data_IF_023777550354
#
_entry.id   IF_023777550354
#
_cell.length_a   1.000
_cell.length_b   1.000
_cell.length_c   1.000
_cell.angle_alpha   90.00
_cell.angle_beta   90.00
_cell.angle_gamma   90.00
#
_symmetry.space_group_name_H-M   'P 1'
#
loop_
_entity.id
_entity.type
_entity.pdbx_description
1 polymer ?
#
# COMPACT_ATOMS: atom_id res chain seq x y z
N UNK A 1 11.04 -20.88 -44.88
CA UNK A 1 11.04 -21.72 -43.62
C UNK A 1 9.41 -21.19 -43.29
N UNK A 2 8.54 -21.64 -43.44
CA UNK A 2 7.21 -21.05 -43.14
C UNK A 2 6.56 -21.12 -41.76
N UNK A 3 6.88 -19.99 -40.75
CA UNK A 3 6.09 -19.87 -39.75
C UNK A 3 4.63 -20.23 -39.40
N UNK A 4 4.43 -21.45 -39.15
CA UNK A 4 2.82 -21.87 -39.06
C UNK A 4 2.58 -20.99 -38.05
N UNK A 5 1.44 -19.74 -38.69
CA UNK A 5 0.57 -19.56 -37.58
C UNK A 5 -0.18 -20.16 -36.75
N UNK A 6 -0.36 -21.13 -36.05
CA UNK A 6 -1.18 -21.65 -35.45
C UNK A 6 -2.65 -20.67 -34.51
N UNK A 7 -3.12 -20.64 -35.29
CA UNK A 7 -4.43 -19.96 -35.00
C UNK A 7 -5.20 -21.18 -34.23
N UNK A 8 -4.73 -20.79 -32.45
CA UNK A 8 -5.51 -21.38 -31.67
C UNK A 8 -6.59 -20.71 -31.56
N UNK A 9 -7.71 -20.89 -32.16
CA UNK A 9 -9.38 -20.67 -31.63
C UNK A 9 -9.56 -20.68 -30.15
N UNK A 10 -9.10 -20.26 -29.27
CA UNK A 10 -9.56 -20.00 -28.17
C UNK A 10 -10.91 -19.92 -28.15
N UNK A 11 -11.24 -21.08 -27.28
CA UNK A 11 -12.84 -20.98 -26.33
C UNK A 11 -13.31 -19.73 -25.39
N UNK A 12 -14.05 -18.86 -25.80
CA UNK A 12 -14.51 -17.82 -25.50
C UNK A 12 -13.48 -17.97 -24.23
N UNK A 13 -13.54 -17.36 -23.27
CA UNK A 13 -13.17 -17.27 -21.89
C UNK A 13 -14.36 -16.92 -21.33
N UNK A 14 -15.19 -17.98 -20.41
CA UNK A 14 -16.56 -17.58 -19.99
C UNK A 14 -16.47 -16.73 -18.68
N UNK A 15 -15.51 -16.67 -18.08
CA UNK A 15 -15.10 -16.34 -16.96
C UNK A 15 -13.02 -15.40 -16.52
N UNK A 16 -13.17 -14.89 -16.09
CA UNK A 16 -11.56 -14.14 -15.68
C UNK A 16 -11.06 -15.48 -15.33
N UNK A 17 -9.53 -15.43 -15.17
CA UNK A 17 -8.75 -16.29 -14.31
C UNK A 17 -8.91 -16.21 -13.16
N UNK A 18 -8.45 -17.22 -12.32
CA UNK A 18 -8.23 -17.50 -11.09
C UNK A 18 -7.68 -15.84 -11.01
N UNK A 19 -7.32 -15.69 -9.43
CA UNK A 19 -5.98 -14.69 -8.96
C UNK A 19 -4.99 -15.58 -9.19
N UNK A 20 -3.75 -15.34 -9.71
CA UNK A 20 -2.33 -16.27 -9.12
C UNK A 20 -1.44 -15.35 -9.00
N UNK A 21 -0.81 -15.50 -8.56
CA UNK A 21 1.19 -14.92 -8.27
C UNK A 21 2.16 -15.63 -9.31
N UNK A 22 2.92 -15.29 -9.61
CA UNK A 22 3.93 -15.79 -10.93
C UNK A 22 4.79 -14.69 -11.24
N UNK A 23 5.86 -15.21 -11.26
CA UNK A 23 7.10 -14.05 -11.21
C UNK A 23 7.55 -13.89 -13.20
N UNK A 24 6.78 -15.26 -13.85
CA UNK A 24 7.16 -15.03 -15.60
C UNK A 24 6.10 -13.68 -15.76
N UNK A 25 6.90 -12.63 -16.67
CA UNK A 25 5.97 -11.56 -17.01
C UNK A 25 5.04 -11.81 -18.38
N UNK A 26 4.25 -10.98 -17.67
CA UNK A 26 3.23 -10.49 -19.16
C UNK A 26 3.63 -9.79 -20.52
N UNK A 27 3.61 -10.36 -21.03
CA UNK A 27 3.88 -9.69 -22.89
C UNK A 27 2.52 -9.11 -23.15
N UNK A 28 2.97 -7.87 -23.47
CA UNK A 28 1.93 -6.58 -24.14
C UNK A 28 2.72 -6.37 -25.89
N UNK A 29 2.00 -6.62 -26.50
CA UNK A 29 2.95 -7.22 -27.93
C UNK A 29 1.50 -6.23 -29.14
N UNK A 30 2.02 -6.34 -29.98
CA UNK A 30 0.48 -5.80 -31.37
C UNK A 30 1.48 -5.11 -32.58
N UNK A 31 0.60 -4.32 -33.09
CA UNK A 31 0.99 -3.11 -34.52
C UNK A 31 -0.49 -2.34 -34.49
N UNK A 32 0.71 -1.38 -34.61
CA UNK A 32 -0.31 -0.10 -35.11
C UNK A 32 -0.28 0.16 -36.65
N UNK A 33 -1.47 0.13 -37.36
CA UNK A 33 -2.22 0.65 -38.44
C UNK A 33 -2.13 1.54 -38.81
N UNK A 34 -1.92 2.26 -39.87
CA UNK A 34 -2.04 3.94 -40.29
C UNK A 34 -1.18 4.27 -41.07
N UNK A 35 -1.23 6.03 -41.37
CA UNK A 35 -0.61 6.48 -42.62
C UNK A 35 0.54 6.44 -41.58
N UNK A 36 1.50 6.23 -42.60
CA UNK A 36 3.32 6.52 -42.17
C UNK A 36 4.12 7.33 -41.70
N UNK A 37 3.12 8.50 -41.56
CA UNK A 37 3.36 9.56 -41.21
C UNK A 37 3.18 9.99 -39.36
N UNK A 38 2.48 9.07 -39.20
CA UNK A 38 1.66 8.78 -37.44
C UNK A 38 2.22 7.77 -36.63
N UNK A 39 3.19 6.71 -37.48
CA UNK A 39 3.65 5.74 -36.59
C UNK A 39 4.87 6.16 -36.15
N UNK A 40 5.58 6.37 -35.76
CA UNK A 40 6.75 7.37 -35.27
C UNK A 40 6.87 7.41 -33.71
N UNK A 41 5.63 6.87 -32.98
CA UNK A 41 4.96 6.71 -31.71
C UNK A 41 5.75 5.89 -31.05
N UNK A 42 6.02 5.73 -29.69
CA UNK A 42 5.99 4.79 -28.81
C UNK A 42 5.01 4.46 -28.01
N UNK A 43 4.92 2.97 -27.46
CA UNK A 43 4.04 2.78 -26.89
C UNK A 43 4.12 2.80 -25.50
N UNK A 44 3.40 3.63 -24.46
CA UNK A 44 3.59 3.73 -23.39
C UNK A 44 2.82 3.23 -22.30
N UNK A 45 3.14 2.27 -21.72
CA UNK A 45 2.40 1.37 -20.86
C UNK A 45 2.64 1.95 -19.09
N UNK A 46 1.45 2.41 -17.89
CA UNK A 46 1.61 2.46 -16.73
C UNK A 46 0.86 1.32 -15.87
N UNK A 47 1.19 0.56 -15.14
CA UNK A 47 0.57 -0.30 -14.15
C UNK A 47 0.51 -0.04 -13.04
N UNK A 48 0.38 -0.60 -12.13
CA UNK A 48 0.99 -0.89 -10.59
C UNK A 48 0.66 -2.23 -10.23
N UNK A 49 1.87 -2.17 -9.30
CA UNK A 49 2.34 -3.65 -8.80
C UNK A 49 1.41 -4.23 -7.71
N UNK A 50 0.49 -4.91 -7.88
CA UNK A 50 -0.49 -4.95 -6.89
C UNK A 50 0.05 -5.48 -5.30
N UNK A 51 0.89 -6.47 -4.78
CA UNK A 51 1.79 -6.61 -3.81
C UNK A 51 2.96 -5.68 -3.77
N UNK A 52 2.95 -4.42 -3.99
CA UNK A 52 3.91 -4.14 -3.12
C UNK A 52 3.41 -2.36 -3.36
N UNK A 53 1.69 -2.27 -3.11
CA UNK A 53 1.38 -0.37 -2.91
C UNK A 53 1.46 -0.25 -2.01
N UNK A 54 1.80 0.87 -1.27
CA UNK A 54 2.01 1.49 -0.23
C UNK A 54 3.67 1.75 -0.37
N UNK A 55 4.65 1.56 -1.21
CA UNK A 55 5.64 1.97 -1.05
C UNK A 55 6.39 2.74 -1.66
N UNK A 56 5.80 3.23 -2.61
CA UNK A 56 5.70 4.33 -3.74
C UNK A 56 6.35 4.09 -5.05
N UNK A 57 6.92 3.02 -4.45
CA UNK A 57 7.44 1.78 -6.47
C UNK A 57 6.01 0.97 -6.57
N UNK A 58 5.22 0.44 -6.36
CA UNK A 58 3.86 -0.04 -6.95
C UNK A 58 3.67 0.63 -8.21
N UNK A 59 3.90 2.33 -8.53
CA UNK A 59 3.64 2.71 -9.89
C UNK A 59 5.05 1.64 -10.81
N UNK A 60 4.93 1.20 -11.98
CA UNK A 60 5.44 1.05 -13.30
C UNK A 60 5.17 1.35 -14.50
N UNK A 61 6.32 1.69 -15.27
CA UNK A 61 6.15 2.62 -16.38
C UNK A 61 6.73 1.77 -17.44
N UNK A 62 6.95 1.34 -18.52
CA UNK A 62 7.42 0.47 -19.52
C UNK A 62 7.04 1.41 -21.16
N UNK A 63 8.59 1.26 -21.53
CA UNK A 63 7.57 1.68 -22.96
C UNK A 63 8.41 1.04 -24.20
N UNK A 64 8.00 0.74 -25.37
CA UNK A 64 8.54 0.89 -26.57
C UNK A 64 8.46 1.37 -27.82
N UNK A 65 9.69 1.45 -28.42
CA UNK A 65 9.43 2.39 -29.82
C UNK A 65 8.85 1.23 -30.65
N UNK A 66 7.72 1.85 -31.60
CA UNK A 66 7.22 1.20 -32.72
C UNK A 66 8.49 0.92 -33.66
N UNK A 67 8.41 -0.08 -34.48
CA UNK A 67 9.36 -0.31 -35.37
C UNK A 67 8.42 0.12 -36.76
N UNK A 68 9.24 0.20 -38.16
CA UNK A 68 9.06 0.26 -39.27
C UNK A 68 7.49 -0.15 -39.97
N UNK A 69 7.56 -1.84 -39.32
CA UNK A 69 6.10 -2.12 -39.63
C UNK A 69 4.77 -1.69 -38.51
N UNK A 70 5.06 -1.27 -37.75
CA UNK A 70 4.55 -0.60 -36.87
C UNK A 70 4.40 -1.74 -35.74
N UNK A 71 4.89 -2.35 -35.58
CA UNK A 71 5.13 -3.68 -34.40
C UNK A 71 5.94 -3.09 -33.35
N UNK A 72 5.50 -3.94 -31.88
CA UNK A 72 5.87 -3.14 -30.51
C UNK A 72 5.80 -4.57 -29.74
N UNK A 73 6.49 -5.01 -29.00
CA UNK A 73 6.38 -5.47 -27.40
C UNK A 73 7.28 -5.37 -26.49
N UNK A 74 6.43 -5.22 -25.33
CA UNK A 74 6.66 -5.01 -24.03
C UNK A 74 6.84 -6.09 -22.96
N UNK A 75 7.55 -6.86 -22.59
CA UNK A 75 7.67 -8.08 -21.39
C UNK A 75 7.32 -6.74 -20.03
N UNK A 76 5.91 -7.19 -19.13
CA UNK A 76 5.76 -6.57 -17.89
C UNK A 76 5.57 -7.87 -16.73
N UNK A 77 6.67 -6.86 -15.84
CA UNK A 77 6.96 -8.17 -14.65
C UNK A 77 5.89 -7.37 -13.60
N UNK A 78 4.20 -7.94 -13.75
CA UNK A 78 3.74 -7.67 -13.03
C UNK A 78 2.79 -8.61 -11.53
N UNK A 79 4.05 -9.40 -11.55
CA UNK A 79 3.30 -10.44 -10.56
C UNK A 79 1.96 -11.17 -10.35
N UNK A 80 1.22 -10.06 -10.49
CA UNK A 80 -0.30 -10.58 -10.94
C UNK A 80 -1.00 -10.30 -12.28
N UNK A 81 -2.37 -10.52 -12.17
CA UNK A 81 -2.97 -10.01 -12.96
C UNK A 81 -3.31 -7.90 -12.94
N UNK A 82 -2.84 -7.55 -13.50
CA UNK A 82 -3.40 -6.31 -13.61
C UNK A 82 -3.87 -5.67 -14.70
N UNK A 83 -4.60 -4.39 -14.52
CA UNK A 83 -4.96 -3.04 -15.34
C UNK A 83 -3.72 -2.73 -15.65
N UNK A 84 -3.54 -2.08 -17.09
CA UNK A 84 -2.65 -1.35 -17.87
C UNK A 84 -2.89 -0.38 -18.54
N UNK A 85 -2.26 0.80 -18.21
CA UNK A 85 -3.42 2.19 -19.08
C UNK A 85 -2.25 2.14 -20.25
N UNK A 86 -2.29 2.15 -21.36
CA UNK A 86 -1.89 2.15 -22.18
C UNK A 86 -2.01 3.64 -23.26
N UNK A 87 -0.83 4.18 -23.85
CA UNK A 87 -1.00 5.04 -24.34
C UNK A 87 -0.02 4.94 -25.98
N UNK A 88 -0.97 5.56 -26.87
CA UNK A 88 -0.10 5.47 -28.12
C UNK A 88 -0.54 6.54 -28.76
N UNK A 89 0.26 7.99 -28.69
CA UNK A 89 0.01 8.77 -29.19
C UNK A 89 -1.40 9.41 -28.41
N UNK A 90 -1.79 10.30 -28.62
CA UNK A 90 -3.03 10.75 -28.16
C UNK A 90 -4.22 9.55 -27.71
N UNK A 91 -4.48 8.45 -28.27
CA UNK A 91 -4.81 7.26 -28.05
C UNK A 91 -4.87 6.82 -26.69
N UNK A 92 -5.72 6.76 -25.59
CA UNK A 92 -5.57 6.01 -24.52
C UNK A 92 -6.42 5.04 -24.15
N UNK A 93 -6.35 4.06 -23.34
CA UNK A 93 -6.70 2.54 -22.90
C UNK A 93 -6.44 2.20 -22.05
N UNK A 94 -7.24 1.38 -21.14
CA UNK A 94 -7.02 -0.06 -20.62
C UNK A 94 -7.49 -1.23 -21.05
N UNK A 95 -6.13 -1.99 -20.73
CA UNK A 95 -6.42 -3.30 -20.94
C UNK A 95 -5.85 -4.03 -20.17
N UNK A 96 -6.19 -5.62 -19.87
CA UNK A 96 -5.83 -6.51 -18.57
C UNK A 96 -4.72 -7.19 -18.87
N UNK A 97 -3.62 -7.55 -18.31
CA UNK A 97 -2.70 -8.40 -18.25
C UNK A 97 -2.77 -9.29 -17.50
N UNK A 98 -2.01 -10.89 -17.80
CA UNK A 98 -1.96 -11.86 -17.21
C UNK A 98 -0.42 -12.22 -16.85
N UNK A 99 0.02 -12.06 -15.48
CA UNK A 99 1.53 -13.14 -15.97
C UNK A 99 1.88 -14.13 -16.55
N UNK A 100 3.10 -14.72 -17.40
CA UNK A 100 3.28 -15.61 -18.08
C UNK A 100 2.37 -15.98 -19.46
N UNK A 101 1.52 -15.36 -19.63
CA UNK A 101 0.51 -14.75 -20.68
C UNK A 101 0.63 -13.58 -21.51
N UNK A 102 0.79 -13.79 -22.97
CA UNK A 102 0.75 -12.69 -24.23
C UNK A 102 -0.38 -12.40 -24.59
N UNK A 103 -0.52 -11.02 -24.08
CA UNK A 103 -2.19 -10.03 -24.51
C UNK A 103 -1.04 -9.13 -26.12
N UNK A 104 -2.05 -9.10 -27.23
CA UNK A 104 -1.81 -8.93 -28.85
C UNK A 104 -2.68 -7.39 -28.82
N UNK A 105 -2.70 -6.40 -29.00
CA UNK A 105 -3.50 -5.61 -29.55
C UNK A 105 -2.90 -4.95 -31.20
N UNK A 106 -3.83 -4.62 -32.07
CA UNK A 106 -3.76 -4.39 -33.32
C UNK A 106 -4.77 -2.91 -32.82
N UNK A 107 -4.02 -1.83 -33.36
CA UNK A 107 -4.59 -0.45 -33.01
C UNK A 107 -4.32 0.31 -34.87
N UNK A 108 -6.20 0.52 -35.59
CA UNK A 108 -6.27 0.67 -36.63
C UNK A 108 -6.27 2.21 -36.41
N UNK A 109 -5.45 3.18 -36.54
CA UNK A 109 -5.60 4.84 -36.97
C UNK A 109 -6.62 5.00 -37.63
N UNK A 110 -6.84 4.65 -39.00
CA UNK A 110 -7.79 5.24 -39.72
C UNK A 110 -8.80 4.85 -39.10
N UNK A 111 -9.56 3.89 -38.98
CA UNK A 111 -10.59 3.51 -38.29
C UNK A 111 -10.94 4.74 -36.54
N UNK A 112 -9.78 4.72 -35.83
CA UNK A 112 -10.17 5.04 -34.92
C UNK A 112 -10.75 6.78 -35.07
N UNK A 113 -10.74 7.71 -36.23
CA UNK A 113 -10.67 8.59 -36.24
C UNK A 113 -12.72 9.23 -37.18
N UNK A 114 -12.95 7.52 -37.65
CA UNK A 114 -14.07 6.93 -38.07
C UNK A 114 -14.75 6.11 -37.05
N UNK A 115 -14.48 5.66 -36.37
CA UNK A 115 -15.36 4.71 -35.98
C UNK A 115 -15.12 4.20 -34.44
N UNK A 116 -14.78 5.02 -33.80
CA UNK A 116 -14.22 5.34 -32.61
C UNK A 116 -13.16 4.10 -32.02
N UNK A 117 -12.59 4.22 -30.61
CA UNK A 117 -12.08 3.32 -29.87
C UNK A 117 -12.15 2.03 -29.92
N UNK A 118 -13.43 1.89 -29.74
CA UNK A 118 -13.24 -0.08 -29.97
C UNK A 118 -13.29 -0.67 -31.24
N UNK A 119 -14.17 -0.18 -31.86
CA UNK A 119 -13.70 -0.65 -33.44
C UNK A 119 -12.70 -0.56 -33.97
N UNK A 120 -11.42 0.55 -33.53
CA UNK A 120 -10.06 0.59 -34.55
C UNK A 120 -9.26 -0.64 -33.63
N UNK A 121 -9.16 -0.97 -32.37
CA UNK A 121 -8.92 -1.71 -30.87
C UNK A 121 -9.10 -3.31 -31.59
N UNK A 122 -8.21 -4.16 -32.11
CA UNK A 122 -8.50 -5.33 -32.21
C UNK A 122 -7.55 -6.47 -30.86
N UNK A 123 -7.96 -6.78 -30.15
CA UNK A 123 -7.29 -7.64 -28.94
C UNK A 123 -7.03 -9.36 -29.35
N UNK A 124 -6.35 -9.68 -28.98
CA UNK A 124 -5.51 -11.59 -29.04
C UNK A 124 -4.93 -11.92 -28.30
N UNK A 125 -4.87 -12.91 -27.93
CA UNK A 125 -5.04 -13.46 -26.36
C UNK A 125 -6.02 -14.36 -25.55
N UNK A 126 -5.47 -14.81 -24.40
CA UNK A 126 -6.44 -15.26 -23.71
C UNK A 126 -7.56 -14.18 -22.88
N UNK A 127 -6.95 -12.95 -22.96
CA UNK A 127 -8.24 -11.79 -22.57
C UNK A 127 -8.88 -10.65 -23.62
N UNK A 128 -9.04 -11.75 -24.94
CA UNK A 128 -9.27 -10.55 -26.23
C UNK A 128 -10.19 -9.95 -25.97
N UNK A 129 -11.83 -10.97 -26.05
CA UNK A 129 -12.49 -10.44 -25.52
C UNK A 129 -12.93 -9.53 -24.53
N UNK A 130 -13.02 -10.11 -23.41
CA UNK A 130 -12.60 -9.01 -22.06
C UNK A 130 -11.92 -8.06 -22.38
N UNK A 131 -10.90 -7.59 -22.82
CA UNK A 131 -10.49 -6.47 -22.90
C UNK A 131 -11.02 -5.71 -24.15
N UNK A 132 -11.48 -6.26 -24.94
CA UNK A 132 -12.49 -5.59 -26.08
C UNK A 132 -13.55 -4.65 -25.22
N UNK A 133 -14.22 -5.63 -24.55
CA UNK A 133 -15.71 -5.51 -24.05
C UNK A 133 -15.22 -4.04 -22.92
N UNK A 134 -13.92 -4.17 -22.13
CA UNK A 134 -13.37 -2.90 -21.25
C UNK A 134 -13.59 -2.10 -22.35
N UNK A 135 -12.87 -2.06 -23.25
CA UNK A 135 -12.50 -0.51 -24.02
C UNK A 135 -14.08 -0.03 -24.87
N UNK A 136 -15.05 -1.23 -25.27
CA UNK A 136 -16.36 -0.58 -25.38
C UNK A 136 -16.62 -0.32 -24.43
N UNK A 137 -17.32 -0.99 -23.13
CA UNK A 137 -18.08 -0.22 -22.32
C UNK A 137 -17.55 1.39 -22.25
N UNK A 138 -16.50 1.31 -21.31
CA UNK A 138 -15.38 2.75 -21.25
C UNK A 138 -16.03 3.61 -22.19
N UNK A 139 -16.20 3.77 -23.50
CA UNK A 139 -16.52 4.33 -24.99
C UNK A 139 -18.12 4.50 -24.83
N UNK A 140 -18.89 3.60 -24.33
CA UNK A 140 -20.38 4.04 -24.21
C UNK A 140 -20.61 4.55 -22.81
N UNK A 141 -19.55 4.83 -21.64
CA UNK A 141 -20.33 5.21 -20.68
C UNK A 141 -20.82 4.45 -19.36
N UNK A 142 -20.94 3.29 -19.90
CA UNK A 142 -21.29 2.14 -19.07
C UNK A 142 -20.42 1.59 -17.96
N UNK A 143 -19.38 1.91 -18.07
CA UNK A 143 -17.95 0.76 -17.31
C UNK A 143 -18.27 1.51 -15.79
N UNK A 144 -18.67 0.83 -14.89
CA UNK A 144 -18.47 1.33 -13.47
C UNK A 144 -17.83 2.21 -13.27
N UNK A 145 -16.16 1.86 -12.84
CA UNK A 145 -15.06 2.56 -12.39
C UNK A 145 -15.41 3.65 -13.00
N UNK A 146 -15.65 4.20 -14.32
CA UNK A 146 -15.40 5.48 -14.94
C UNK A 146 -16.91 5.86 -14.21
N UNK A 147 -17.86 5.91 -14.48
CA UNK A 147 -18.98 6.09 -13.50
C UNK A 147 -18.76 6.63 -11.88
N UNK A 148 -18.68 5.95 -11.11
CA UNK A 148 -18.05 5.81 -9.90
C UNK A 148 -16.78 7.07 -9.80
N UNK A 149 -15.72 7.03 -10.86
CA UNK A 149 -14.38 7.96 -10.54
C UNK A 149 -15.33 9.65 -11.16
N UNK A 150 -16.23 9.65 -11.99
CA UNK A 150 -16.82 10.99 -11.86
C UNK A 150 -17.94 11.47 -10.26
N UNK A 151 -18.63 10.14 -9.84
CA UNK A 151 -18.90 10.86 -8.32
C UNK A 151 -17.99 11.14 -7.48
N UNK A 152 -16.84 10.60 -7.60
CA UNK A 152 -15.66 11.19 -6.67
C UNK A 152 -15.05 12.48 -7.30
N UNK A 153 -15.04 12.40 -8.71
CA UNK A 153 -14.74 13.98 -8.79
C UNK A 153 -15.46 15.14 -7.97
N UNK A 154 -16.82 14.40 -8.45
CA UNK A 154 -18.21 15.72 -7.95
C UNK A 154 -17.66 15.80 -6.52
N UNK A 155 -17.73 15.07 -5.94
CA UNK A 155 -17.27 14.78 -4.22
C UNK A 155 -16.51 15.65 -4.02
N UNK A 156 -15.33 15.54 -4.84
CA UNK A 156 -13.80 16.00 -4.17
C UNK A 156 -13.89 17.68 -4.50
N UNK A 157 -14.55 18.03 -5.30
CA UNK A 157 -15.23 19.43 -5.87
C UNK A 157 -16.68 20.23 -4.97
N UNK A 158 -16.96 19.08 -3.88
CA UNK A 158 -18.37 20.02 -3.49
C UNK A 158 -18.99 19.91 -4.06
N UNK A 159 -19.50 19.43 -5.20
CA UNK A 159 -20.46 19.27 -6.08
C UNK A 159 -21.69 18.52 -6.39
N UNK A 160 -21.21 16.83 -5.36
CA UNK A 160 -22.37 16.15 -5.49
C UNK A 160 -23.12 16.16 -4.73
N UNK A 161 -23.39 16.89 -3.68
CA UNK A 161 -24.36 17.79 -2.51
C UNK A 161 -25.33 18.30 -2.89
N UNK A 162 -25.36 18.74 -4.39
CA UNK A 162 -25.73 19.11 -5.45
C UNK A 162 -27.16 18.36 -6.21
N UNK A 163 -26.57 17.22 -6.41
CA UNK A 163 -26.90 16.12 -6.82
C UNK A 163 -27.93 15.11 -6.24
N UNK A 164 -27.70 15.61 -4.88
CA UNK A 164 -28.33 14.38 -3.81
C UNK A 164 -30.05 14.97 -3.96
N UNK A 165 -31.24 13.90 -3.45
CA UNK A 165 -32.17 14.01 -3.97
C UNK A 165 -32.24 15.29 -2.49
N UNK A 166 -31.98 14.40 -1.14
CA UNK A 166 -32.04 15.54 0.19
C UNK A 166 -30.11 15.22 0.54
N UNK A 167 -30.19 16.45 1.44
CA UNK A 167 -28.72 16.42 2.14
C UNK A 167 -28.86 16.10 3.03
N UNK A 168 -28.76 14.88 3.15
CA UNK A 168 -29.04 13.91 4.15
C UNK A 168 -27.79 12.96 4.54
N UNK A 169 -27.86 11.70 5.13
CA UNK A 169 -27.12 10.30 5.32
C UNK A 169 -28.38 9.49 4.61
N UNK A 170 -29.54 9.40 4.30
CA UNK A 170 -30.86 8.89 3.86
C UNK A 170 -30.72 9.21 2.09
N UNK A 171 -30.79 10.73 1.69
CA UNK A 171 -30.35 11.36 0.78
C UNK A 171 -28.97 10.47 0.04
N UNK A 172 -27.87 10.87 0.46
CA UNK A 172 -26.62 10.11 -0.17
C UNK A 172 -26.89 8.26 0.05
N UNK A 173 -27.46 7.72 0.56
CA UNK A 173 -27.26 6.44 -0.08
C UNK A 173 -28.43 5.96 -0.69
N UNK A 174 -29.64 6.87 -0.83
CA UNK A 174 -30.79 6.91 -1.62
C UNK A 174 -29.90 7.23 -3.70
N UNK A 175 -28.91 7.56 -3.57
CA UNK A 175 -28.52 8.10 -4.70
C UNK A 175 -27.19 7.07 -4.85
N UNK A 176 -26.68 6.69 -4.06
CA UNK A 176 -25.71 5.17 -4.18
C UNK A 176 -26.52 4.04 -5.03
N UNK A 177 -27.57 3.81 -4.46
CA UNK A 177 -28.48 2.34 -4.29
C UNK A 177 -29.28 2.97 -5.78
N UNK A 178 -29.39 3.81 -6.07
CA UNK A 178 -30.22 4.34 -7.58
C UNK A 178 -29.15 4.10 -8.66
N UNK A 179 -27.81 4.56 -8.70
CA UNK A 179 -26.37 4.90 -9.09
C UNK A 179 -26.13 3.23 -9.04
N UNK A 180 -26.35 2.20 -8.57
CA UNK A 180 -26.11 0.86 -8.42
C UNK A 180 -26.81 -0.04 -9.15
N UNK A 181 -28.37 0.07 -9.00
CA UNK A 181 -29.30 -0.34 -9.85
C UNK A 181 -29.34 -0.03 -11.20
N UNK A 182 -29.07 1.56 -11.59
CA UNK A 182 -28.85 1.98 -12.80
C UNK A 182 -27.91 1.30 -13.61
N UNK A 183 -26.94 1.75 -12.95
CA UNK A 183 -25.50 0.39 -13.77
C UNK A 183 -25.61 -1.12 -13.83
N UNK A 184 -26.17 -1.71 -12.69
CA UNK A 184 -26.78 -3.03 -13.40
C UNK A 184 -27.25 -3.17 -14.39
N UNK A 185 -28.55 -2.01 -14.28
CA UNK A 185 -29.21 -2.41 -15.60
C UNK A 185 -28.50 -1.92 -17.12
N UNK A 186 -27.70 -1.27 -17.16
CA UNK A 186 -27.21 -0.48 -18.38
C UNK A 186 -25.92 -1.52 -18.91
N UNK A 187 -25.68 -2.21 -17.76
CA UNK A 187 -24.75 -3.75 -18.09
C UNK A 187 -25.15 -4.90 -18.58
N UNK A 188 -26.73 -5.09 -17.97
CA UNK A 188 -27.64 -6.42 -18.38
C UNK A 188 -27.97 -6.00 -19.81
N UNK A 189 -28.71 -5.00 -20.07
CA UNK A 189 -29.07 -4.67 -20.99
C UNK A 189 -28.82 -4.72 -22.36
N UNK A 190 -27.20 -4.25 -22.19
CA UNK A 190 -26.16 -4.10 -23.24
C UNK A 190 -25.87 -5.78 -23.86
N UNK A 191 -26.06 -5.83 -25.17
CA UNK A 191 -26.17 -7.38 -25.73
C UNK A 191 -24.58 -7.61 -26.17
N UNK A 192 -23.80 -6.64 -26.64
CA UNK A 192 -22.45 -6.17 -27.19
C UNK A 192 -21.24 -6.96 -25.95
N UNK A 193 -21.91 -6.86 -24.59
CA UNK A 193 -20.72 -7.03 -23.68
C UNK A 193 -20.92 -8.20 -23.30
N UNK A 194 -19.86 -9.60 -23.67
CA UNK A 194 -19.64 -10.78 -22.94
C UNK A 194 -20.12 -11.14 -21.32
N UNK A 195 -19.93 -12.27 -21.35
CA UNK A 195 -20.15 -12.54 -19.74
C UNK A 195 -18.71 -12.38 -18.96
N UNK A 196 -18.40 -12.53 -19.41
CA UNK A 196 -16.78 -12.22 -18.49
C UNK A 196 -16.56 -10.70 -18.09
N UNK A 197 -16.98 -9.71 -19.46
CA UNK A 197 -17.06 -8.46 -18.73
C UNK A 197 -18.41 -8.30 -17.94
N UNK A 198 -19.29 -8.59 -18.30
CA UNK A 198 -20.70 -8.31 -17.23
C UNK A 198 -20.15 -8.93 -16.04
N UNK A 199 -19.79 -10.15 -15.56
CA UNK A 199 -19.65 -10.48 -14.10
C UNK A 199 -18.48 -9.72 -13.69
N UNK A 200 -17.32 -9.33 -14.54
CA UNK A 200 -16.47 -8.32 -13.76
C UNK A 200 -17.50 -6.80 -13.73
N UNK A 201 -17.46 -6.43 -14.31
CA UNK A 201 -18.41 -5.10 -14.69
C UNK A 201 -19.20 -4.81 -13.33
N UNK A 202 -20.05 -6.05 -13.04
CA UNK A 202 -21.33 -6.18 -12.06
C UNK A 202 -20.65 -6.41 -10.11
N UNK A 203 -19.15 -7.54 -10.62
CA UNK A 203 -18.77 -7.05 -9.30
C UNK A 203 -18.10 -5.61 -8.73
N UNK A 204 -17.13 -4.66 -10.00
CA UNK A 204 -16.76 -3.41 -9.48
C UNK A 204 -17.85 -3.18 -9.33
N UNK A 205 -19.24 -3.05 -10.02
CA UNK A 205 -20.04 -2.00 -9.43
C UNK A 205 -20.67 -2.20 -8.19
N UNK A 206 -20.84 -3.27 -7.72
CA UNK A 206 -20.87 -3.72 -6.14
C UNK A 206 -19.75 -3.03 -5.27
N UNK A 207 -18.53 -3.04 -5.53
CA UNK A 207 -17.36 -3.01 -4.93
C UNK A 207 -17.20 -1.30 -4.95
N UNK A 208 -17.28 -0.41 -5.95
CA UNK A 208 -17.13 0.88 -6.41
C UNK A 208 -18.65 1.76 -5.64
N UNK A 209 -19.50 1.24 -5.22
CA UNK A 209 -20.95 1.84 -4.31
C UNK A 209 -20.28 1.68 -2.94
N UNK A 210 -19.89 0.46 -2.63
CA UNK A 210 -19.48 -0.04 -1.11
C UNK A 210 -18.80 0.93 -0.78
N UNK A 211 -17.51 1.41 -1.39
CA UNK A 211 -16.36 2.06 -1.55
C UNK A 211 -16.66 3.47 -1.45
N UNK A 212 -17.53 3.69 -2.02
CA UNK A 212 -17.67 5.39 -1.64
C UNK A 212 -18.94 5.77 -0.59
N UNK A 213 -19.68 4.72 0.26
CA UNK A 213 -20.63 4.65 1.51
C UNK A 213 -19.60 5.18 2.39
N UNK A 214 -18.41 5.01 3.10
CA UNK A 214 -17.86 6.01 3.85
C UNK A 214 -17.73 7.15 4.07
N UNK A 215 -17.69 7.99 2.51
CA UNK A 215 -17.89 8.98 2.69
C UNK A 215 -19.04 10.28 2.51
N UNK A 216 -19.79 9.65 2.98
CA UNK A 216 -20.98 9.96 3.48
C UNK A 216 -20.94 11.57 3.84
N UNK A 217 -20.38 11.73 5.01
CA UNK A 217 -20.53 12.58 5.61
C UNK A 217 -19.55 14.24 4.90
N UNK A 218 -18.76 13.65 4.34
CA UNK A 218 -17.92 15.17 3.11
C UNK A 218 -18.60 15.18 2.13
N UNK A 219 -19.27 14.14 1.31
CA UNK A 219 -20.47 14.64 0.54
C UNK A 219 -21.19 14.86 0.60
N UNK A 220 -22.17 15.32 1.72
CA UNK A 220 -23.38 16.26 2.48
C UNK A 220 -23.12 17.54 3.01
N UNK A 221 -21.58 17.56 3.45
CA UNK A 221 -21.43 18.51 3.98
C UNK A 221 -22.25 18.60 5.21
N UNK A 222 -22.15 17.67 6.02
CA UNK A 222 -23.26 16.96 7.32
C UNK A 222 -22.89 17.67 8.46
N UNK A 223 -22.95 18.53 9.23
CA UNK A 223 -22.74 18.85 10.42
C UNK A 223 -23.38 17.71 11.65
N UNK A 224 -24.13 16.50 11.58
CA UNK A 224 -24.73 15.56 12.27
C UNK A 224 -23.59 14.74 12.90
N UNK A 225 -22.52 14.92 12.53
CA UNK A 225 -21.30 13.81 13.01
C UNK A 225 -20.24 14.96 13.98
N UNK A 226 -20.94 15.51 14.79
CA UNK A 226 -19.76 16.68 15.39
C UNK A 226 -19.42 15.77 16.57
N UNK A 227 -20.04 15.04 17.06
CA UNK A 227 -19.56 14.17 18.50
C UNK A 227 -19.29 12.83 18.40
N UNK A 228 -18.21 12.09 19.09
CA UNK A 228 -17.87 10.77 19.21
C UNK A 228 -18.63 9.96 18.96
N UNK A 229 -20.51 9.94 19.51
CA UNK A 229 -21.71 9.10 19.77
C UNK A 229 -22.27 9.37 18.59
N UNK A 230 -22.42 10.41 17.94
CA UNK A 230 -22.80 10.48 16.67
C UNK A 230 -21.96 10.02 15.34
N UNK A 231 -20.69 10.13 15.34
CA UNK A 231 -19.78 8.91 15.03
C UNK A 231 -19.84 7.83 14.98
N UNK A 232 -19.77 6.92 16.25
CA UNK A 232 -19.98 5.52 16.52
C UNK A 232 -21.23 5.10 15.86
N UNK A 233 -22.73 6.05 16.41
CA UNK A 233 -24.00 5.70 15.45
C UNK A 233 -23.63 5.45 13.88
N UNK A 234 -23.12 6.50 13.30
CA UNK A 234 -23.23 6.57 11.95
C UNK A 234 -22.15 4.97 11.49
N UNK A 235 -20.91 4.94 12.28
CA UNK A 235 -20.12 3.52 11.40
C UNK A 235 -20.69 2.32 11.67
N UNK A 236 -21.88 2.62 13.18
CA UNK A 236 -22.78 1.00 13.52
C UNK A 236 -23.69 0.92 11.92
N UNK A 237 -24.33 1.85 11.64
CA UNK A 237 -25.36 1.92 10.65
C UNK A 237 -24.42 1.36 9.76
N UNK A 238 -23.65 2.17 8.82
CA UNK A 238 -22.76 1.94 8.26
C UNK A 238 -22.26 0.26 7.53
N UNK A 239 -22.02 0.14 8.85
CA UNK A 239 -20.93 -1.75 9.14
C UNK A 239 -22.61 -2.25 8.79
N UNK A 240 -23.76 -2.25 9.33
CA UNK A 240 -25.02 -2.90 9.04
C UNK A 240 -25.65 -3.22 7.83
N UNK A 241 -25.01 -1.62 6.81
CA UNK A 241 -25.22 -1.52 5.69
C UNK A 241 -24.43 -2.43 4.75
N UNK A 242 -23.34 -2.01 4.87
CA UNK A 242 -22.25 -2.94 4.09
C UNK A 242 -22.42 -4.69 3.86
N UNK A 243 -22.63 -4.92 5.22
CA UNK A 243 -22.95 -6.54 5.62
C UNK A 243 -24.15 -6.78 5.16
N UNK A 244 -25.05 -6.18 4.53
CA UNK A 244 -26.81 -6.18 3.64
C UNK A 244 -25.93 -6.05 2.24
N UNK A 245 -25.17 -5.29 1.94
CA UNK A 245 -24.60 -5.03 0.49
C UNK A 245 -23.66 -6.25 0.24
N UNK A 246 -22.91 -6.46 1.18
CA UNK A 246 -21.83 -7.53 0.45
C UNK A 246 -22.84 -9.01 1.18
N UNK A 247 -23.86 -9.38 1.01
CA UNK A 247 -24.38 -10.67 1.80
C UNK A 247 -24.38 -11.75 0.94
N UNK A 248 -24.08 -11.04 -0.52
CA UNK A 248 -24.36 -12.14 -1.48
C UNK A 248 -22.43 -12.66 -2.04
N UNK A 249 -21.44 -12.56 -1.21
CA UNK A 249 -20.34 -13.18 -0.88
C UNK A 249 -19.60 -12.43 -1.98
N UNK A 250 -19.46 -11.48 -2.28
CA UNK A 250 -18.89 -10.68 -3.56
C UNK A 250 -16.95 -11.02 -3.67
N UNK A 251 -16.56 -11.08 -2.15
CA UNK A 251 -15.28 -11.56 -1.56
C UNK A 251 -14.91 -12.91 -2.36
N UNK A 252 -15.79 -14.00 -2.23
CA UNK A 252 -15.69 -15.52 -3.06
C UNK A 252 -15.49 -15.28 -4.40
N UNK A 253 -15.86 -14.17 -4.97
CA UNK A 253 -15.59 -13.92 -6.46
C UNK A 253 -14.03 -13.98 -6.77
N UNK A 254 -13.57 -14.54 -7.41
CA UNK A 254 -12.47 -14.14 -7.92
C UNK A 254 -11.77 -12.66 -8.72
N UNK A 255 -13.22 -12.08 -9.02
CA UNK A 255 -12.90 -10.44 -10.15
C UNK A 255 -12.64 -9.81 -8.96
N UNK A 256 -13.18 -9.62 -8.00
CA UNK A 256 -13.29 -8.68 -6.91
C UNK A 256 -11.65 -8.89 -6.29
N UNK A 257 -10.92 -9.69 -6.30
CA UNK A 257 -9.43 -9.97 -6.02
C UNK A 257 -8.09 -8.51 -7.25
N UNK A 258 -8.86 -8.52 -7.96
CA UNK A 258 -8.25 -7.72 -9.22
C UNK A 258 -8.80 -6.43 -8.96
N UNK A 259 -9.90 -5.59 -7.83
CA UNK A 259 -10.38 -4.69 -7.94
C UNK A 259 -9.77 -4.12 -6.59
N UNK A 260 -10.05 -4.82 -5.34
CA UNK A 260 -9.89 -4.43 -4.43
C UNK A 260 -8.52 -4.20 -3.53
N UNK A 261 -7.48 -3.92 -4.94
CA UNK A 261 -5.67 -3.38 -4.38
C UNK A 261 -5.86 -1.86 -4.20
N UNK A 262 -7.27 -1.37 -5.23
CA UNK A 262 -7.61 0.11 -4.85
C UNK A 262 -8.04 0.50 -3.57
N UNK A 263 -8.65 -0.14 -2.81
CA UNK A 263 -9.18 0.07 -1.38
C UNK A 263 -8.22 0.63 -0.19
N UNK A 264 -8.84 1.45 0.57
CA UNK A 264 -7.85 2.09 1.71
C UNK A 264 -8.02 0.44 2.48
N UNK A 265 -6.96 0.23 3.19
CA UNK A 265 -6.24 -0.86 4.14
C UNK A 265 -7.25 -1.13 5.62
N UNK A 266 -7.65 -0.22 5.61
CA UNK A 266 -8.90 -0.41 6.70
C UNK A 266 -9.79 -0.76 6.19
N UNK A 267 -10.87 -0.41 4.70
CA UNK A 267 -11.76 -1.36 4.58
C UNK A 267 -11.73 -3.02 4.51
N UNK A 268 -10.44 -3.06 3.87
CA UNK A 268 -9.81 -4.48 3.40
C UNK A 268 -9.84 -4.85 4.89
N UNK A 269 -8.69 -4.96 5.98
CA UNK A 269 -8.67 -5.44 7.44
C UNK A 269 -9.98 -5.03 8.16
N UNK A 270 -10.90 -4.37 7.96
CA UNK A 270 -12.29 -5.17 8.68
C UNK A 270 -12.90 -6.15 8.25
N UNK A 271 -13.01 -6.58 6.92
CA UNK A 271 -12.89 -7.37 6.20
C UNK A 271 -12.46 -8.26 5.97
N UNK A 272 -11.10 -8.61 6.06
CA UNK A 272 -10.03 -9.57 6.20
C UNK A 272 -9.56 -10.38 7.45
N UNK A 273 -10.21 -9.65 8.49
CA UNK A 273 -10.96 -10.35 9.83
C UNK A 273 -11.96 -11.47 10.03
N UNK A 274 -12.49 -11.05 9.00
CA UNK A 274 -14.14 -11.94 8.90
C UNK A 274 -13.75 -13.36 7.94
N UNK A 275 -14.40 -14.51 8.19
CA UNK A 275 -13.94 -15.71 8.25
C UNK A 275 -14.38 -16.10 6.55
N UNK A 276 -13.90 -15.12 5.64
CA UNK A 276 -14.12 -14.94 4.16
C UNK A 276 -13.32 -15.83 3.73
N UNK A 277 -13.28 -16.65 3.01
CA UNK A 277 -12.78 -17.51 2.14
C UNK A 277 -12.19 -16.68 0.75
N UNK A 278 -11.11 -15.61 0.72
CA UNK A 278 -10.48 -15.07 -0.53
C UNK A 278 -9.61 -16.38 -0.40
N UNK A 279 -8.96 -16.50 -1.79
CA UNK A 279 -8.01 -17.05 -2.54
C UNK A 279 -6.50 -16.92 -1.47
N UNK A 280 -6.30 -18.20 -1.37
CA UNK A 280 -4.60 -18.10 -0.73
C UNK A 280 -3.41 -17.05 -1.10
N UNK A 281 -3.80 -17.28 -2.49
CA UNK A 281 -2.21 -16.18 -3.23
C UNK A 281 -2.51 -14.87 -2.91
N UNK A 282 -4.10 -14.38 -3.26
CA UNK A 282 -4.55 -13.07 -2.50
C UNK A 282 -4.37 -12.92 -1.20
N UNK A 283 -4.19 -13.22 -0.24
CA UNK A 283 -4.18 -13.11 0.90
C UNK A 283 -2.67 -13.09 1.42
N UNK A 284 -1.48 -13.74 0.70
CA UNK A 284 -0.01 -13.94 0.91
C UNK A 284 -0.05 -12.52 -0.05
N UNK A 285 -0.65 -12.57 -1.17
CA UNK A 285 0.06 -11.08 -1.90
C UNK A 285 -0.43 -9.42 -1.29
N UNK A 286 -1.40 -9.53 -0.38
CA UNK A 286 -2.09 -8.37 0.38
C UNK A 286 -1.46 -8.23 1.65
N UNK A 287 -0.54 -9.57 2.76
CA UNK A 287 -0.34 -9.67 3.61
C UNK A 287 1.34 -9.33 2.94
N UNK A 288 1.84 -9.66 1.90
CA UNK A 288 3.14 -9.23 1.30
C UNK A 288 3.26 -7.88 1.46
N UNK A 289 2.24 -7.04 0.67
CA UNK A 289 2.33 -5.47 0.30
C UNK A 289 2.40 -5.16 1.52
N UNK A 290 1.89 -5.00 2.77
CA UNK A 290 1.92 -4.46 4.05
C UNK A 290 3.15 -4.97 4.77
N UNK A 291 4.09 -6.02 4.30
CA UNK A 291 5.11 -6.28 4.83
C UNK A 291 6.40 -5.27 4.17
N UNK A 292 5.73 -4.98 2.87
CA UNK A 292 6.87 -4.59 1.98
C UNK A 292 6.44 -3.10 2.03
N UNK A 293 5.33 -2.62 2.41
CA UNK A 293 5.01 -1.13 2.83
C UNK A 293 5.63 -0.42 4.23
N UNK A 294 5.42 -1.49 5.37
CA UNK A 294 5.80 -1.43 6.79
C UNK A 294 8.03 -1.55 6.50
N UNK A 295 8.41 -2.15 5.17
CA UNK A 295 9.45 -2.12 5.18
C UNK A 295 10.18 -0.82 4.51
N UNK A 296 9.45 -0.39 3.19
CA UNK A 296 9.47 0.59 2.22
C UNK A 296 9.19 2.41 3.05
N UNK A 297 8.20 2.57 3.58
CA UNK A 297 7.57 3.62 4.37
C UNK A 297 8.37 4.01 5.28
N UNK A 298 7.69 3.15 5.72
CA UNK A 298 8.31 3.19 7.35
C UNK A 298 9.28 2.26 7.71
N UNK A 299 10.06 2.06 6.90
CA UNK A 299 11.66 1.63 7.67
C UNK A 299 11.25 0.96 8.82
N UNK A 300 10.70 0.16 8.72
CA UNK A 300 10.66 -0.91 10.47
C UNK A 300 10.94 -2.14 9.38
N UNK A 301 11.74 -2.82 9.95
CA UNK A 301 12.09 -4.52 9.58
C UNK A 301 11.00 -5.50 10.26
N UNK A 302 11.47 -6.60 9.54
CA UNK A 302 10.18 -7.72 9.96
C UNK A 302 11.14 -8.20 11.19
N UNK A 303 10.01 -8.31 12.15
CA UNK A 303 9.49 -9.44 13.38
C UNK A 303 9.98 -10.90 12.66
N UNK A 304 10.93 -11.64 14.26
CA UNK A 304 10.99 -12.90 13.65
C UNK A 304 9.48 -13.51 13.29
N UNK A 305 8.37 -13.37 14.06
CA UNK A 305 6.82 -13.40 14.13
C UNK A 305 6.71 -13.31 12.53
N UNK A 306 6.60 -12.57 11.82
CA UNK A 306 6.39 -11.90 10.51
C UNK A 306 7.32 -12.40 9.59
N UNK A 307 8.59 -13.17 10.17
CA UNK A 307 9.32 -13.77 9.17
C UNK A 307 8.94 -15.25 8.80
N UNK A 308 8.60 -16.08 10.06
CA UNK A 308 8.18 -17.10 10.35
C UNK A 308 6.69 -17.14 9.57
N UNK A 309 5.88 -16.33 9.80
CA UNK A 309 4.74 -16.16 8.92
C UNK A 309 4.90 -16.21 7.27
N UNK A 310 6.16 -15.30 6.95
CA UNK A 310 6.85 -15.15 5.29
C UNK A 310 6.89 -16.61 5.02
N UNK A 311 7.67 -17.16 5.46
CA UNK A 311 8.12 -18.39 5.10
C UNK A 311 6.79 -19.95 4.63
N UNK A 312 5.70 -19.13 5.00
CA UNK A 312 4.22 -19.74 4.64
C UNK A 312 3.79 -19.71 3.55
N UNK A 313 4.59 -18.24 2.70
CA UNK A 313 3.81 -18.04 1.74
C UNK A 313 4.31 -18.66 0.13
N UNK A 314 3.73 -18.17 -0.94
CA UNK A 314 4.43 -18.87 -2.26
C UNK A 314 6.09 -18.82 -1.77
N UNK A 315 6.60 -19.70 -2.48
CA UNK A 315 8.26 -19.83 -2.58
C UNK A 315 8.61 -18.35 -2.96
N UNK A 316 8.63 -18.25 -4.11
CA UNK A 316 8.53 -17.00 -4.85
C UNK A 316 8.64 -15.64 -3.96
N UNK A 317 7.71 -15.65 -3.32
CA UNK A 317 6.76 -14.13 -3.01
C UNK A 317 7.48 -14.13 -1.79
N UNK A 318 7.85 -15.45 -0.85
CA UNK A 318 8.33 -15.40 0.03
C UNK A 318 10.11 -14.91 0.53
N UNK A 319 10.54 -15.27 -0.89
CA UNK A 319 11.83 -14.98 -1.25
C UNK A 319 11.61 -13.12 -1.33
N UNK A 320 10.55 -13.01 -1.95
CA UNK A 320 11.26 -10.77 -2.83
C UNK A 320 11.05 -10.28 -1.15
N UNK A 321 9.94 -10.59 -0.81
CA UNK A 321 10.03 -10.18 0.81
C UNK A 321 10.95 -10.27 1.58
N UNK A 322 12.12 -11.66 1.84
CA UNK A 322 12.63 -12.07 2.51
C UNK A 322 14.35 -11.18 1.85
N UNK A 323 13.96 -10.93 0.47
CA UNK A 323 15.10 -10.51 -0.05
C UNK A 323 15.44 -8.71 0.31
N UNK A 324 14.39 -8.26 0.39
CA UNK A 324 13.67 -6.73 0.70
C UNK A 324 14.40 -6.53 2.36
N UNK A 325 14.17 -7.40 2.97
CA UNK A 325 14.28 -7.25 4.20
C UNK A 325 15.72 -7.73 4.74
N UNK A 326 16.27 -7.84 3.96
CA UNK A 326 17.66 -8.18 4.17
C UNK A 326 18.55 -7.18 3.30
N UNK A 327 18.36 -6.68 2.24
CA UNK A 327 18.80 -5.37 1.73
C UNK A 327 18.21 -4.58 2.80
N UNK A 328 17.40 -4.14 3.09
CA UNK A 328 17.54 -3.05 4.46
C UNK A 328 18.07 -3.15 5.50
N UNK A 329 18.15 -4.52 6.50
CA UNK A 329 19.30 -4.74 7.45
C UNK A 329 20.64 -4.57 6.92
N UNK A 330 20.51 -4.60 5.54
CA UNK A 330 22.46 -4.24 5.02
C UNK A 330 22.76 -2.59 5.32
N UNK A 331 21.64 -1.60 4.65
CA UNK A 331 21.29 -1.11 4.52
C UNK A 331 21.59 0.14 5.57
N UNK A 332 20.73 -0.86 7.04
CA UNK A 332 21.01 0.02 8.73
C UNK A 332 22.02 -0.45 8.99
N UNK A 333 22.96 -1.44 8.47
CA UNK A 333 24.30 -1.53 9.56
C UNK A 333 25.62 -1.25 9.28
N UNK A 334 25.71 -0.97 10.70
CA UNK A 334 27.17 -0.08 10.62
C UNK A 334 27.84 -0.92 11.97
N UNK A 335 29.28 -1.00 11.96
CA UNK A 335 30.43 -1.62 12.90
C UNK A 335 30.61 -0.23 13.85
N UNK A 336 30.75 -0.16 14.56
CA UNK A 336 31.42 0.90 15.70
C UNK A 336 32.43 0.55 16.20
N UNK A 337 33.21 1.22 16.83
CA UNK A 337 34.64 0.83 18.21
C UNK A 337 34.06 0.28 18.97
N UNK A 338 34.74 -1.06 19.65
CA UNK A 338 34.17 -2.09 20.47
C UNK A 338 34.09 -0.85 21.90
N UNK A 339 33.51 -1.07 23.13
CA UNK A 339 33.71 -0.42 24.27
C UNK A 339 33.26 0.75 24.80
N UNK A 340 32.18 1.15 23.56
CA UNK A 340 31.37 2.31 24.15
C UNK A 340 29.50 1.88 24.55
N UNK A 341 29.47 0.50 24.99
CA UNK A 341 28.17 -0.02 25.10
C UNK A 341 28.48 -0.67 26.03
N UNK A 342 27.01 -0.52 27.21
CA UNK A 342 27.08 -1.64 29.14
C UNK A 342 25.44 -1.56 28.01
N UNK A 343 25.22 -2.93 28.93
CA UNK A 343 24.17 -3.67 29.08
C UNK A 343 23.56 -3.68 30.54
N UNK A 344 22.78 -2.37 31.23
CA UNK A 344 22.04 -2.45 32.24
C UNK A 344 20.76 -3.07 32.52
N UNK A 345 20.23 -3.58 33.95
CA UNK A 345 19.00 -3.62 34.32
C UNK A 345 18.93 -2.90 35.15
N UNK A 346 17.32 -3.28 35.09
CA UNK A 346 16.79 -2.67 36.61
C UNK A 346 15.89 -3.58 37.38
N UNK A 347 15.68 -3.32 38.58
CA UNK A 347 15.11 -4.24 39.64
C UNK A 347 13.08 -4.54 39.16
N UNK A 348 13.21 -5.87 39.12
CA UNK A 348 11.54 -5.59 38.86
C UNK A 348 10.95 -5.02 39.98
N UNK A 349 10.93 -4.47 40.84
CA UNK A 349 10.19 -3.80 41.66
C UNK A 349 9.74 -1.84 41.93
N UNK A 350 10.54 -1.37 40.51
CA UNK A 350 10.69 -0.49 40.46
C UNK A 350 8.86 0.85 39.99
N UNK A 351 8.80 1.12 41.20
CA UNK A 351 7.11 1.96 41.23
C UNK A 351 7.79 3.26 39.91
N UNK A 352 8.52 3.93 40.30
CA UNK A 352 9.19 4.70 38.79
C UNK A 352 10.27 4.70 38.29
N UNK A 353 10.15 3.83 37.35
CA UNK A 353 11.03 3.47 36.23
C UNK A 353 12.18 4.82 35.22
N UNK A 354 11.29 5.50 35.64
CA UNK A 354 12.41 6.84 34.79
C UNK A 354 13.52 7.07 36.08
N UNK A 355 12.95 7.67 37.51
CA UNK A 355 13.40 7.82 38.44
C UNK A 355 14.65 6.67 39.04
N UNK A 356 14.18 5.50 38.60
CA UNK A 356 14.90 4.37 38.68
C UNK A 356 16.27 4.49 37.41
N UNK A 357 16.25 4.42 35.96
CA UNK A 357 16.76 5.11 35.42
C UNK A 357 17.81 5.61 35.22
N UNK A 358 17.31 7.01 36.14
CA UNK A 358 18.20 8.47 36.10
C UNK A 358 18.95 8.02 37.51
N UNK A 359 18.86 7.76 38.65
CA UNK A 359 19.42 7.23 39.97
C UNK A 359 21.09 6.72 39.10
N UNK A 360 21.48 6.43 38.33
CA UNK A 360 22.71 6.03 38.05
C UNK A 360 23.39 7.16 37.03
N UNK A 361 22.99 8.20 36.77
CA UNK A 361 23.25 9.33 35.93
C UNK A 361 23.78 10.25 36.25
N UNK A 362 23.70 11.09 38.07
CA UNK A 362 23.77 11.92 38.53
C UNK A 362 24.38 13.12 38.12
N UNK A 363 24.12 14.13 38.13
CA UNK A 363 25.47 15.34 37.80
C UNK A 363 25.78 15.67 36.27
N UNK A 364 25.04 14.80 35.29
CA UNK A 364 25.37 15.28 34.07
C UNK A 364 24.17 15.19 33.18
N UNK A 365 23.84 15.79 32.33
CA UNK A 365 22.61 15.83 31.31
C UNK A 365 22.56 14.37 30.62
N UNK A 366 21.87 13.83 30.04
CA UNK A 366 20.97 12.57 29.94
C UNK A 366 20.12 12.76 28.38
N UNK A 367 20.26 11.92 27.79
CA UNK A 367 19.90 11.73 26.40
C UNK A 367 19.42 10.58 26.40
N UNK A 368 18.24 10.16 26.85
CA UNK A 368 17.41 8.55 26.58
C UNK A 368 16.83 8.88 25.21
N UNK A 369 17.34 7.52 24.51
CA UNK A 369 16.58 6.89 23.34
C UNK A 369 15.77 5.66 23.39
N UNK A 370 14.34 5.99 22.69
CA UNK A 370 13.95 4.54 23.16
C UNK A 370 13.24 4.26 21.66
N UNK A 371 13.68 2.96 21.23
CA UNK A 371 14.25 2.15 20.20
C UNK A 371 13.46 0.61 19.76
N UNK A 372 13.54 0.29 18.74
CA UNK A 372 13.38 -1.18 18.55
C UNK A 372 14.25 -1.74 17.62
N UNK A 373 14.51 -2.95 17.87
CA UNK A 373 15.46 -3.28 17.13
C UNK A 373 14.83 -3.69 15.65
N UNK A 374 13.62 -3.76 15.33
CA UNK A 374 12.74 -3.42 13.69
C UNK A 374 12.54 -1.72 13.68
N UNK A 375 13.30 -0.93 14.16
CA UNK A 375 13.25 0.11 13.67
C UNK A 375 14.11 0.91 13.14
N UNK A 376 13.95 0.97 11.90
CA UNK A 376 14.47 1.86 10.83
C UNK A 376 14.98 3.16 11.25
N UNK A 377 13.91 4.09 11.30
CA UNK A 377 14.77 5.35 11.83
C UNK A 377 15.16 5.31 12.49
N UNK A 378 15.20 4.37 14.11
CA UNK A 378 16.39 4.48 15.14
C UNK A 378 17.40 4.08 14.79
N UNK A 379 17.55 3.21 13.95
CA UNK A 379 19.19 2.57 13.44
C UNK A 379 19.75 3.38 12.62
N UNK A 380 18.72 3.99 11.66
CA UNK A 380 19.62 5.48 11.04
C UNK A 380 19.82 6.05 11.68
N UNK A 381 19.48 6.89 12.89
CA UNK A 381 19.73 7.67 14.16
C UNK A 381 20.83 7.46 14.73
N UNK A 382 21.12 6.24 15.21
CA UNK A 382 22.39 5.36 15.56
C UNK A 382 23.50 5.60 14.43
N UNK A 383 23.48 5.30 13.37
CA UNK A 383 24.64 5.37 12.54
C UNK A 383 24.86 6.76 12.50
N UNK A 384 23.75 7.49 12.42
CA UNK A 384 23.88 9.10 11.47
C UNK A 384 25.25 9.93 13.04
N UNK A 385 24.18 9.69 14.29
CA UNK A 385 24.88 10.57 15.25
C UNK A 385 25.92 9.53 15.92
N UNK A 386 26.49 8.44 15.25
CA UNK A 386 27.75 7.52 15.93
C UNK A 386 29.20 8.83 16.23
N UNK A 387 29.57 9.33 15.65
CA UNK A 387 30.63 10.13 15.68
C UNK A 387 30.35 11.00 16.69
N UNK A 388 29.38 11.81 16.33
CA UNK A 388 29.32 12.57 17.29
C UNK A 388 28.66 12.77 18.87
N UNK A 389 27.88 11.29 19.27
CA UNK A 389 28.05 10.56 20.57
C UNK A 389 29.18 10.37 21.05
N UNK A 390 30.33 10.10 20.06
CA UNK A 390 31.57 9.77 20.51
C UNK A 390 32.07 10.79 21.22
N UNK A 391 32.11 12.02 20.60
CA UNK A 391 32.74 12.81 20.81
C UNK A 391 32.26 13.86 21.87
N UNK A 392 31.06 13.06 22.69
CA UNK A 392 30.02 13.85 23.62
C UNK A 392 30.01 12.94 24.85
N UNK A 393 30.37 11.71 25.18
CA UNK A 393 30.49 10.85 26.04
C UNK A 393 30.80 10.92 27.36
N UNK A 394 32.22 12.28 27.47
CA UNK A 394 32.04 13.17 28.95
C UNK A 394 31.28 13.72 29.14
N UNK A 395 30.96 14.25 28.13
CA UNK A 395 29.63 15.80 28.71
C UNK A 395 28.11 15.18 29.11
N UNK A 396 27.82 14.21 28.21
CA UNK A 396 26.31 13.80 28.05
C UNK A 396 26.11 12.16 28.38
N UNK A 397 25.49 11.57 29.33
CA UNK A 397 24.49 10.07 29.38
C UNK A 397 24.09 10.00 28.36
N UNK A 398 24.26 8.67 27.46
CA UNK A 398 22.95 8.06 25.95
C UNK A 398 22.84 6.77 26.86
N UNK A 399 21.76 6.98 26.82
CA UNK A 399 21.00 5.67 27.52
C UNK A 399 19.83 5.50 26.35
N UNK A 400 20.14 4.33 26.30
CA UNK A 400 19.14 3.36 24.83
C UNK A 400 18.12 2.66 25.39
N UNK A 401 17.03 2.54 25.51
CA UNK A 401 15.94 2.13 25.89
C UNK A 401 15.03 1.13 24.30
N UNK A 402 15.25 -0.11 24.75
CA UNK A 402 14.39 -1.08 23.74
C UNK A 402 13.00 -1.88 24.65
N UNK A 403 11.97 -2.56 24.38
CA UNK A 403 11.29 -3.05 24.75
C UNK A 403 11.60 -4.73 24.94
N UNK A 404 10.80 -5.22 25.40
CA UNK A 404 10.63 -6.77 25.28
C UNK A 404 10.22 -7.43 23.75
N UNK A 405 9.59 -6.81 22.85
CA UNK A 405 9.28 -6.54 21.93
C UNK A 405 10.15 -6.92 21.01
N UNK A 406 11.58 -6.26 21.18
CA UNK A 406 12.63 -6.71 20.39
C UNK A 406 13.22 -7.79 20.65
N UNK A 407 13.51 -8.65 19.43
CA UNK A 407 14.21 -9.75 20.19
C UNK A 407 15.27 -10.00 20.27
N UNK A 408 15.13 -11.06 21.54
CA UNK A 408 16.47 -10.52 22.53
C UNK A 408 18.16 -10.77 21.60
N UNK A 409 18.26 -11.77 20.96
CA UNK A 409 19.26 -12.54 20.29
C UNK A 409 19.50 -11.35 19.19
N UNK A 410 18.46 -10.49 18.77
CA UNK A 410 18.90 -9.27 17.55
C UNK A 410 19.37 -8.36 18.12
N UNK A 411 18.91 -8.04 19.69
CA UNK A 411 18.79 -6.78 20.37
C UNK A 411 20.31 -7.02 21.03
N UNK A 412 20.61 -8.26 21.53
CA UNK A 412 22.17 -8.67 21.63
C UNK A 412 23.24 -7.98 20.68
N UNK A 413 22.71 -8.42 19.66
CA UNK A 413 23.47 -8.45 18.26
C UNK A 413 24.02 -7.14 17.85
N UNK A 414 23.06 -6.19 18.14
CA UNK A 414 23.34 -4.84 17.67
C UNK A 414 23.40 -4.02 18.65
N UNK A 415 23.27 -4.19 20.19
CA UNK A 415 23.65 -2.91 20.79
C UNK A 415 25.39 -2.63 20.79
N UNK A 416 26.20 -4.08 20.94
CA UNK A 416 27.43 -3.49 20.54
C UNK A 416 28.09 -2.39 19.58
N UNK A 417 27.18 -2.12 18.56
CA UNK A 417 27.24 -1.12 17.95
C UNK A 417 27.02 0.28 18.00
N UNK A 418 26.25 0.23 19.34
CA UNK A 418 25.72 1.31 19.44
C UNK A 418 26.21 2.51 20.82
N UNK A 419 26.60 3.25 21.02
CA UNK A 419 27.35 4.33 22.04
C UNK A 419 26.03 4.02 22.75
N UNK A 420 26.40 4.08 23.93
CA UNK A 420 25.89 4.31 25.77
C UNK A 420 25.33 3.24 26.68
N UNK A 421 24.82 3.31 27.67
CA UNK A 421 23.75 2.08 28.30
C UNK A 421 23.10 1.83 27.77
N UNK A 422 22.43 0.51 27.83
CA UNK A 422 21.13 -0.50 27.16
C UNK A 422 20.42 -1.14 28.09
N UNK A 423 19.24 -0.47 28.12
CA UNK A 423 18.39 -1.23 29.17
C UNK A 423 17.04 -2.01 27.96
N UNK A 424 16.36 -3.16 28.14
CA UNK A 424 15.62 -4.26 28.15
C UNK A 424 14.26 -4.34 28.90
N UNK A 425 13.48 -3.29 28.80
CA UNK A 425 12.36 -3.09 29.27
C UNK A 425 11.12 -4.33 29.35
N UNK A 426 9.99 -4.50 30.25
CA UNK A 426 8.92 -5.38 30.49
C UNK A 426 7.81 -4.38 29.46
N UNK A 427 6.80 -4.87 29.31
CA UNK A 427 5.78 -4.11 28.87
C UNK A 427 5.49 -3.32 29.87
N UNK A 428 5.21 -3.80 30.81
CA UNK A 428 4.75 -3.04 32.37
C UNK A 428 5.89 -1.95 32.73
N UNK A 429 6.83 -2.48 32.60
CA UNK A 429 8.20 -1.28 32.83
C UNK A 429 7.97 0.29 31.62
N UNK A 430 7.94 -0.92 30.38
CA UNK A 430 7.40 0.37 29.33
C UNK A 430 6.39 1.67 29.53
N UNK A 431 5.24 0.60 29.76
CA UNK A 431 4.06 1.54 29.94
C UNK A 431 3.68 2.57 31.13
N UNK A 432 4.72 2.39 32.32
CA UNK A 432 5.13 2.98 33.52
C UNK A 432 5.85 4.49 32.78
N UNK A 433 7.23 3.92 32.20
CA UNK A 433 8.10 5.12 31.82
C UNK A 433 7.52 5.92 30.56
N UNK A 434 6.45 5.26 29.76
CA UNK A 434 5.82 6.43 28.57
C UNK A 434 4.58 7.18 29.02
N UNK A 435 3.86 6.98 30.71
CA UNK A 435 2.92 7.36 31.51
C UNK A 435 3.97 8.74 31.71
N UNK A 436 5.09 9.14 32.22
CA UNK A 436 5.78 9.85 32.58
C UNK A 436 6.39 11.00 31.43
N UNK A 437 6.63 10.47 30.40
CA UNK A 437 6.97 11.11 29.14
C UNK A 437 5.76 12.59 28.46
N UNK A 438 6.55 13.96 28.65
CA UNK A 438 5.86 14.20 28.22
C UNK A 438 5.60 14.64 26.56
N UNK A 439 5.75 13.68 25.59
CA UNK A 439 5.45 13.34 24.35
C UNK A 439 4.48 12.44 23.57
N UNK A 440 3.72 12.44 22.78
CA UNK A 440 3.40 11.01 22.37
C UNK A 440 4.31 9.35 22.02
N UNK A 441 3.70 8.86 22.13
CA UNK A 441 4.36 7.50 22.93
C UNK A 441 4.06 6.55 22.08
N UNK A 442 3.02 6.63 20.76
CA UNK A 442 2.58 5.58 20.00
C UNK A 442 3.47 5.28 19.07
N UNK A 443 5.26 5.36 19.05
CA UNK A 443 5.80 4.97 18.12
C UNK A 443 7.01 5.59 18.45
N UNK A 444 8.23 4.90 17.99
CA UNK A 444 10.30 5.17 18.34
C UNK A 444 10.57 5.39 16.85
N UNK A 445 11.61 6.41 17.05
CA UNK A 445 12.57 6.66 18.01
C UNK A 445 11.80 7.71 19.40
N UNK A 446 11.65 7.53 20.16
CA UNK A 446 11.38 8.99 21.19
C UNK A 446 12.67 8.99 21.80
N UNK A 447 12.97 10.50 21.92
CA UNK A 447 14.18 11.38 22.53
C UNK A 447 13.57 11.76 23.93
N UNK A 448 14.44 12.02 24.75
CA UNK A 448 14.05 12.29 26.14
C UNK A 448 15.57 13.37 26.56
N UNK A 449 15.53 14.22 26.39
CA UNK A 449 16.49 15.00 26.64
C UNK A 449 16.13 15.61 28.44
N UNK A 450 17.32 15.73 28.84
CA UNK A 450 17.46 15.59 30.39
C UNK A 450 18.36 16.29 31.24
N UNK A 451 18.13 17.20 31.97
CA UNK A 451 19.31 18.39 32.55
C UNK A 451 20.21 17.44 33.30
N UNK A 452 21.36 18.04 33.82
CA UNK A 452 22.05 17.37 34.80
C UNK A 452 21.06 17.04 36.24
N UNK A 453 20.18 17.87 37.07
CA UNK A 453 19.39 18.35 38.03
C UNK A 453 18.19 16.79 38.06
N UNK A 454 17.84 16.27 36.89
CA UNK A 454 17.27 14.58 36.23
C UNK A 454 15.78 15.78 35.91
N UNK A 455 15.91 16.55 35.40
CA UNK A 455 14.50 17.24 35.03
C UNK A 455 14.29 16.91 33.66
N UNK A 456 13.17 16.62 32.77
CA UNK A 456 12.80 16.41 31.95
C UNK A 456 13.36 17.89 30.80
N UNK A 457 14.33 18.22 30.19
CA UNK A 457 14.19 18.99 29.20
C UNK A 457 13.28 19.82 28.00
N UNK A 458 13.17 18.07 27.37
CA UNK A 458 12.54 18.21 26.36
C UNK A 458 11.93 16.65 25.59
N UNK A 459 10.99 16.58 25.46
CA UNK A 459 10.50 15.62 25.06
C UNK A 459 9.97 15.12 23.24
N UNK A 460 9.97 14.48 22.38
CA UNK A 460 9.90 14.26 21.42
C UNK A 460 9.69 13.09 20.46
N UNK A 461 8.80 12.40 19.71
CA UNK A 461 8.73 11.37 18.90
C UNK A 461 9.13 11.83 17.31
N UNK A 462 9.85 10.82 16.88
CA UNK A 462 10.54 10.75 15.61
C UNK A 462 12.00 11.16 15.17
N UNK A 463 12.93 10.53 14.01
CA UNK A 463 14.00 10.74 13.60
C UNK A 463 13.68 12.01 13.24
N UNK A 464 14.83 13.19 13.59
CA UNK A 464 15.06 14.87 12.93
C UNK A 464 16.45 14.18 12.19
N UNK A 465 17.14 15.02 11.54
CA UNK A 465 18.05 15.23 11.27
C UNK A 465 19.54 15.24 12.18
N UNK A 466 20.62 15.07 11.75
CA UNK A 466 21.86 15.22 12.99
C UNK A 466 21.98 16.42 13.67
N UNK A 467 21.79 17.70 12.47
CA UNK A 467 21.99 18.64 12.96
C UNK A 467 21.04 19.89 13.95
N UNK A 468 19.71 19.02 13.91
CA UNK A 468 18.60 19.57 14.54
C UNK A 468 19.02 18.52 15.87
N UNK A 469 19.41 17.55 16.10
CA UNK A 469 19.48 16.95 16.93
C UNK A 469 20.88 17.19 18.18
N UNK A 470 21.77 17.71 17.45
CA UNK A 470 22.83 18.42 18.07
C UNK A 470 22.54 19.52 18.19
N UNK A 471 21.06 20.74 18.00
CA UNK A 471 20.45 21.94 18.11
C UNK A 471 20.38 21.53 20.07
N UNK A 472 19.20 20.42 20.09
CA UNK A 472 18.46 19.90 21.43
C UNK A 472 19.63 19.77 22.28
N UNK A 473 20.81 18.54 22.14
CA UNK A 473 21.77 18.35 22.70
C UNK A 473 22.24 19.54 23.33
N UNK A 474 23.22 20.85 22.64
CA UNK A 474 23.83 21.51 22.98
C UNK A 474 22.66 22.46 24.03
N UNK A 475 21.94 22.35 23.89
CA UNK A 475 20.73 23.22 24.92
C UNK A 475 20.86 22.49 26.65
N UNK A 476 21.07 21.23 26.90
CA UNK A 476 21.51 20.92 27.97
C UNK A 476 23.08 20.71 27.82
N UNK A 477 23.91 20.73 27.60
CA UNK A 477 25.07 20.91 27.57
C UNK A 477 25.19 22.50 27.79
N UNK A 478 24.88 23.59 28.07
CA UNK A 478 25.12 25.13 28.36
C UNK A 478 25.01 25.00 30.05
#
# INVERSE_FOLDING_TARGET
MMLALVAMTGLAQKHLPAFQYSKEPAVLSGQIIGNNQQITESVHVRYVLKYTSGTGDALRQASAAVDADGRFSLNLPTGTTVDCHVAVGECRFICYVVPGQTVTFTLDLNKLKTQGLANALMFGGQLADFNHDLVYATEQGIDPETIYRDIEAKRNMGQLANELPEKSEQGYFHYLDSTYQRVNELIDNDREIGQAYREFAKAVNRYECGAMMPFCGQSIQYAGIDTDEAYDAFEARLKQRLEVYMKDDPWVNPVLCYVMWSMPDTFVDSYVSQPVKLPTDYRQCHLASKFLEQMGAQRFLLTEAQKDSVLTFLPELAQDVLDYNERMERELSFVSEQGMSRVCTLSDNADDILAAILKAYKGKPVLLDLWETTCGPCRLAFKDMHEKKKGLVDRIHFVNIASENSDLATWQRLIPNYIGDHYRLTKQQLQSLHSQLPCNTSGVPIWVLINADGTIHHAFTGWRNVDDMMKEINQVLQ
#
